data_IF_028587397695
#
_entry.id   IF_028587397695
#
_cell.length_a   1.000
_cell.length_b   1.000
_cell.length_c   1.000
_cell.angle_alpha   90.00
_cell.angle_beta   90.00
_cell.angle_gamma   90.00
#
_symmetry.space_group_name_H-M   'P 1'
#
loop_
_entity.id
_entity.type
_entity.pdbx_description
1 polymer ?
#
# COMPACT_ATOMS: atom_id res chain seq x y z
N UNK A 1 16.15 21.69 -16.17
CA UNK A 1 15.91 20.53 -14.86
C UNK A 1 15.48 19.36 -14.76
N UNK A 2 15.56 18.19 -14.96
CA UNK A 2 15.00 17.03 -14.89
C UNK A 2 14.07 17.12 -13.53
N UNK A 3 12.98 16.59 -13.58
CA UNK A 3 12.12 16.94 -12.67
C UNK A 3 11.82 14.96 -12.07
N UNK A 4 12.65 15.09 -10.73
CA UNK A 4 12.76 14.12 -10.30
C UNK A 4 11.81 13.24 -9.98
N UNK A 5 11.64 12.12 -10.50
CA UNK A 5 10.08 11.71 -9.99
C UNK A 5 10.05 10.85 -8.54
N UNK A 6 9.00 11.53 -7.60
CA UNK A 6 8.82 11.10 -6.38
C UNK A 6 7.82 9.92 -6.11
N UNK A 7 8.04 8.40 -5.39
CA UNK A 7 7.24 7.83 -5.25
C UNK A 7 7.14 7.35 -3.54
N UNK A 8 6.10 7.21 -3.65
CA UNK A 8 5.60 7.11 -1.75
C UNK A 8 5.53 5.42 -1.95
N UNK A 9 5.82 4.72 -1.30
CA UNK A 9 6.07 3.49 -0.80
C UNK A 9 5.50 2.77 0.82
N UNK A 10 4.04 2.89 1.19
CA UNK A 10 3.73 2.39 2.27
C UNK A 10 4.39 0.84 2.38
N UNK A 11 4.41 0.51 4.08
CA UNK A 11 5.25 -0.69 4.23
C UNK A 11 6.29 -1.37 3.86
N UNK A 12 6.97 -0.32 3.45
CA UNK A 12 8.72 -0.29 2.87
C UNK A 12 9.85 -1.01 3.63
N UNK A 13 8.76 -1.73 4.81
CA UNK A 13 10.02 -2.30 5.43
C UNK A 13 9.52 -3.65 5.45
N UNK A 14 8.35 -4.36 4.52
CA UNK A 14 8.25 -5.43 4.16
C UNK A 14 9.10 -6.17 3.18
N UNK A 15 8.79 -7.12 2.16
CA UNK A 15 9.76 -8.28 1.42
C UNK A 15 9.75 -6.82 0.50
N UNK A 16 8.47 -6.77 -0.15
CA UNK A 16 8.30 -6.10 -1.82
C UNK A 16 8.82 -4.58 -1.55
N UNK A 17 8.28 -4.00 -0.50
CA UNK A 17 8.54 -2.50 -0.51
C UNK A 17 10.05 -2.22 -0.19
N UNK A 18 10.93 -3.26 0.28
CA UNK A 18 12.49 -2.94 0.21
C UNK A 18 13.36 -3.86 -0.98
N UNK A 19 12.50 -4.13 -1.74
CA UNK A 19 12.73 -4.64 -3.40
C UNK A 19 12.44 -3.62 -4.39
N UNK A 20 10.86 -2.75 -4.06
CA UNK A 20 10.51 -2.30 -4.78
C UNK A 20 11.38 -0.69 -4.36
N UNK A 21 11.49 -0.50 -3.68
CA UNK A 21 12.50 1.04 -3.21
C UNK A 21 13.89 0.94 -4.02
N UNK A 22 14.82 -0.31 -4.08
CA UNK A 22 15.89 -0.67 -4.76
C UNK A 22 15.74 -0.15 -6.30
N UNK A 23 14.95 -0.62 -7.19
CA UNK A 23 14.50 -0.53 -7.99
C UNK A 23 14.40 0.81 -8.57
N UNK A 24 13.05 1.46 -7.28
CA UNK A 24 12.57 2.63 -8.08
C UNK A 24 14.31 3.56 -7.79
N UNK A 25 15.13 3.74 -6.69
CA UNK A 25 16.33 4.48 -6.58
C UNK A 25 16.80 4.02 -7.79
N UNK A 26 17.12 3.17 -8.20
CA UNK A 26 17.70 2.74 -9.28
C UNK A 26 17.72 2.89 -10.87
N UNK A 27 16.20 3.47 -10.95
CA UNK A 27 15.62 4.23 -11.63
C UNK A 27 15.43 5.67 -11.49
N UNK A 28 16.33 6.26 -10.96
CA UNK A 28 16.74 7.83 -10.64
C UNK A 28 15.20 8.11 -9.48
N UNK A 29 14.36 7.61 -8.65
CA UNK A 29 13.01 8.02 -7.97
C UNK A 29 13.62 8.88 -6.64
N UNK A 30 13.67 9.86 -6.22
CA UNK A 30 13.39 10.15 -5.04
C UNK A 30 12.43 9.05 -4.32
N UNK A 31 12.89 8.51 -3.41
CA UNK A 31 11.92 7.25 -3.00
C UNK A 31 11.84 8.13 -1.18
N UNK A 32 10.51 7.76 -0.75
CA UNK A 32 9.67 7.99 0.35
C UNK A 32 8.92 6.72 0.81
N UNK A 33 9.44 6.35 1.81
CA UNK A 33 9.53 4.59 2.53
C UNK A 33 8.50 4.71 3.88
N UNK A 34 7.33 4.30 4.24
CA UNK A 34 6.61 4.67 5.25
C UNK A 34 6.63 3.53 6.15
N UNK A 35 7.12 3.92 7.54
CA UNK A 35 6.83 2.99 9.03
C UNK A 35 6.29 3.44 9.93
N UNK A 36 5.54 2.60 10.81
CA UNK A 36 4.88 2.76 12.11
C UNK A 36 5.66 3.20 13.20
N UNK A 37 5.63 4.55 13.92
CA UNK A 37 6.41 4.78 15.14
C UNK A 37 6.45 3.40 16.11
N UNK A 38 8.03 2.97 16.61
CA UNK A 38 7.98 1.83 17.58
C UNK A 38 8.94 0.87 17.44
N UNK A 39 9.49 0.71 16.80
CA UNK A 39 10.33 -0.63 16.22
C UNK A 39 11.47 -0.73 15.93
N UNK A 40 12.36 -0.92 16.71
CA UNK A 40 14.14 -0.95 16.30
C UNK A 40 14.29 -1.84 15.14
N UNK A 41 13.63 -2.84 15.13
CA UNK A 41 14.12 -3.70 14.00
C UNK A 41 13.67 -3.78 12.55
N UNK A 42 13.25 -2.66 12.25
CA UNK A 42 12.33 -2.45 11.40
C UNK A 42 13.06 -2.63 9.79
N UNK A 43 14.50 -2.10 9.64
CA UNK A 43 14.91 -1.74 8.66
C UNK A 43 16.05 -2.94 8.02
N UNK A 44 15.74 -3.52 8.59
CA UNK A 44 17.23 -4.72 8.43
C UNK A 44 16.79 -5.53 7.12
N UNK A 45 15.68 -5.11 6.63
CA UNK A 45 15.59 -5.95 4.65
C UNK A 45 16.32 -4.47 4.01
N UNK A 46 15.99 -3.20 4.82
CA UNK A 46 16.46 -2.17 3.50
C UNK A 46 18.05 -1.92 3.84
N UNK A 47 18.68 -1.85 5.35
CA UNK A 47 19.84 -2.14 5.17
C UNK A 47 20.77 -3.25 4.35
N UNK A 48 20.03 -4.55 4.56
CA UNK A 48 20.61 -5.37 3.80
C UNK A 48 20.97 -5.46 2.24
N UNK A 49 19.90 -4.34 1.63
CA UNK A 49 19.89 -4.09 0.20
C UNK A 49 20.49 -2.85 -0.03
N UNK A 50 21.41 -1.97 1.41
CA UNK A 50 22.31 -1.19 1.10
C UNK A 50 21.24 0.27 0.46
N UNK A 51 19.94 0.22 0.78
CA UNK A 51 19.26 1.44 0.46
C UNK A 51 18.39 2.20 1.47
N UNK A 52 18.79 1.96 2.75
CA UNK A 52 17.99 2.38 3.95
C UNK A 52 18.65 4.09 3.99
N UNK A 53 20.12 4.60 3.68
CA UNK A 53 20.54 5.30 3.77
C UNK A 53 19.93 6.82 2.44
N UNK A 54 19.37 6.11 1.53
CA UNK A 54 19.31 6.84 0.16
C UNK A 54 17.77 6.65 0.20
N UNK A 55 16.63 6.30 1.30
CA UNK A 55 15.16 6.61 1.30
C UNK A 55 14.58 7.50 2.45
N UNK A 56 13.74 8.77 2.04
CA UNK A 56 13.18 9.20 3.67
C UNK A 56 12.16 8.50 3.91
N UNK A 57 12.52 8.02 5.34
CA UNK A 57 11.81 7.31 5.92
C UNK A 57 10.86 8.28 6.73
N UNK A 58 9.12 8.20 6.54
CA UNK A 58 7.91 8.68 7.07
C UNK A 58 7.39 8.10 7.94
N UNK A 59 7.18 8.41 9.43
CA UNK A 59 6.10 8.04 10.54
C UNK A 59 4.79 8.39 9.60
N UNK A 60 3.97 6.86 9.66
CA UNK A 60 2.54 7.07 8.56
C UNK A 60 1.64 5.87 9.22
N UNK A 61 0.23 6.00 9.25
CA UNK A 61 -0.43 4.94 9.70
C UNK A 61 -1.81 5.38 9.21
N UNK A 62 -2.36 4.16 8.12
CA UNK A 62 -3.44 3.54 7.76
C UNK A 62 -4.82 4.23 8.85
N UNK A 63 -4.52 4.03 10.01
CA UNK A 63 -5.82 4.06 10.27
C UNK A 63 -5.85 5.79 11.03
N UNK A 64 -5.19 6.71 10.22
CA UNK A 64 -4.70 8.32 11.00
C UNK A 64 -4.79 9.70 9.21
N UNK A 65 -6.16 9.77 9.05
CA UNK A 65 -6.49 10.19 8.38
C UNK A 65 -5.59 11.29 8.17
N UNK A 66 -5.48 12.32 8.87
CA UNK A 66 -5.20 13.62 9.13
C UNK A 66 -3.18 13.84 9.01
N UNK A 67 -2.96 12.22 9.13
CA UNK A 67 -1.16 11.93 8.68
C UNK A 67 -0.79 11.52 7.28
N UNK A 68 -2.23 10.65 6.70
CA UNK A 68 -2.20 10.31 5.75
C UNK A 68 -2.44 11.63 4.71
N UNK A 69 -3.25 12.73 4.90
CA UNK A 69 -3.16 13.33 4.55
C UNK A 69 -2.17 15.39 4.13
N UNK A 70 -1.95 15.12 5.43
CA UNK A 70 -0.39 16.13 5.48
C UNK A 70 0.94 15.52 4.65
N UNK A 71 1.21 14.16 4.63
CA UNK A 71 2.38 13.42 4.09
C UNK A 71 2.21 13.16 2.75
N UNK A 72 1.04 13.31 2.04
CA UNK A 72 0.84 13.11 0.97
C UNK A 72 1.25 14.86 0.15
N UNK A 73 0.45 15.74 0.86
CA UNK A 73 0.40 16.93 0.53
C UNK A 73 2.15 17.34 0.71
N UNK A 74 2.44 16.87 1.75
CA UNK A 74 3.75 17.48 1.77
C UNK A 74 4.90 17.06 1.01
N UNK A 75 4.83 15.61 0.73
CA UNK A 75 6.18 15.21 -0.61
C UNK A 75 5.45 15.24 -1.89
N UNK A 76 3.87 15.61 -2.10
CA UNK A 76 3.15 15.33 -4.01
C UNK A 76 3.64 14.34 -4.24
N UNK A 77 3.68 13.39 -4.30
CA UNK A 77 4.24 11.88 -5.22
C UNK A 77 3.59 11.84 -6.23
N UNK A 78 4.74 11.30 -7.15
CA UNK A 78 3.55 11.15 -8.32
C UNK A 78 3.38 9.40 -8.67
N UNK A 79 3.68 9.07 -7.88
CA UNK A 79 3.55 7.38 -7.62
C UNK A 79 3.60 7.07 -6.46
N UNK A 80 1.97 6.41 -5.96
CA UNK A 80 2.33 5.87 -4.40
C UNK A 80 1.59 4.34 -4.51
N UNK A 81 2.60 3.90 -3.94
CA UNK A 81 2.78 2.51 -3.64
C UNK A 81 2.29 1.80 -2.44
N UNK A 82 0.88 1.24 -2.53
CA UNK A 82 0.27 1.13 -0.92
C UNK A 82 0.67 -0.65 -0.60
N UNK A 83 1.69 -0.88 -0.40
CA UNK A 83 2.32 -2.28 0.48
C UNK A 83 1.82 -2.74 1.81
N UNK A 84 1.56 -1.31 2.50
CA UNK A 84 1.13 -1.47 4.10
C UNK A 84 -0.34 -2.45 3.78
N UNK A 85 -0.39 -3.25 5.36
CA UNK A 85 -1.38 -4.09 5.65
C UNK A 85 -1.23 -4.84 6.61
N UNK A 86 -2.16 -4.72 7.73
CA UNK A 86 -2.35 -6.45 8.70
C UNK A 86 -2.23 -7.70 7.92
N UNK A 87 -1.06 -8.12 7.29
CA UNK A 87 -0.96 -9.59 6.20
C UNK A 87 -1.08 -10.42 6.85
N UNK A 88 -0.99 -11.02 8.48
CA UNK A 88 -1.50 -11.78 8.94
C UNK A 88 -2.81 -12.48 8.75
N UNK A 89 -3.42 -13.73 8.03
CA UNK A 89 -4.25 -14.01 7.75
C UNK A 89 -4.64 -14.93 9.39
N UNK A 90 -4.16 -15.68 9.97
CA UNK A 90 -4.58 -15.86 11.34
C UNK A 90 -5.04 -14.31 12.55
N UNK A 91 -4.18 -13.66 12.31
CA UNK A 91 -4.70 -12.54 13.20
C UNK A 91 -5.66 -12.01 12.82
N UNK A 92 -6.40 -11.91 11.57
CA UNK A 92 -7.87 -11.67 10.85
C UNK A 92 -8.85 -11.90 11.92
N UNK A 93 -8.73 -13.32 11.88
CA UNK A 93 -9.74 -13.64 12.72
C UNK A 93 -10.28 -13.44 14.12
N UNK A 94 -8.76 -13.37 14.49
CA UNK A 94 -8.78 -12.43 16.08
C UNK A 94 -9.16 -11.09 16.20
N UNK A 95 -9.00 -9.85 15.06
CA UNK A 95 -8.89 -8.57 15.34
C UNK A 95 -9.72 -8.66 13.69
N UNK A 96 -10.79 -8.66 13.15
CA UNK A 96 -11.30 -8.54 12.10
C UNK A 96 -11.43 -7.28 12.06
N UNK A 97 -11.97 -6.31 13.03
CA UNK A 97 -11.88 -4.67 12.73
C UNK A 97 -11.28 -4.30 12.21
N UNK A 98 -10.20 -4.45 13.27
CA UNK A 98 -8.86 -3.72 12.96
C UNK A 98 -8.31 -3.51 11.56
N UNK A 99 -8.55 -5.16 10.97
CA UNK A 99 -7.89 -5.78 9.89
C UNK A 99 -8.49 -5.27 8.97
N UNK A 100 -10.00 -4.89 8.76
CA UNK A 100 -10.74 -4.02 7.81
C UNK A 100 -10.29 -2.48 7.76
N UNK A 101 -9.98 -1.92 8.82
CA UNK A 101 -9.91 -0.72 9.02
C UNK A 101 -8.78 -0.31 8.81
N UNK A 102 -7.71 -1.41 9.13
CA UNK A 102 -5.83 -0.99 8.02
C UNK A 102 -6.16 -1.33 6.73
N UNK A 103 -6.84 -2.48 6.40
CA UNK A 103 -6.79 -2.33 4.87
C UNK A 103 -7.82 -2.58 3.75
N UNK A 104 -8.62 -2.38 4.59
CA UNK A 104 -10.18 -1.59 3.72
C UNK A 104 -10.46 -0.31 3.89
N UNK A 105 -10.65 0.71 5.07
CA UNK A 105 -10.70 1.67 4.97
C UNK A 105 -9.10 2.30 4.85
N UNK A 106 -8.15 2.02 5.34
CA UNK A 106 -6.91 2.07 5.30
C UNK A 106 -6.48 2.84 3.59
N UNK A 107 -6.98 2.09 2.92
CA UNK A 107 -7.10 2.04 1.09
C UNK A 107 -7.70 3.21 1.04
N UNK A 108 -9.00 3.24 1.52
CA UNK A 108 -9.43 3.90 1.02
C UNK A 108 -9.52 5.59 1.30
N UNK A 109 -8.83 5.82 2.52
CA UNK A 109 -8.36 7.02 2.83
C UNK A 109 -7.07 7.57 2.39
N UNK A 110 -6.64 6.73 1.57
CA UNK A 110 -5.25 7.32 0.59
C UNK A 110 -5.93 7.58 -0.60
N UNK A 111 -7.04 6.77 -1.27
CA UNK A 111 -7.50 6.95 -2.58
C UNK A 111 -8.35 8.53 -2.27
N UNK A 112 -8.43 8.90 -0.98
CA UNK A 112 -9.48 10.22 -1.57
C UNK A 112 -8.82 11.30 -0.85
N UNK A 113 -8.02 10.64 -0.63
CA UNK A 113 -6.47 12.00 0.01
C UNK A 113 -6.37 12.57 -1.65
N UNK A 114 -5.80 11.13 -2.65
CA UNK A 114 -5.29 11.77 -3.43
C UNK A 114 -6.30 12.13 -4.46
N UNK A 115 -7.53 12.00 -4.59
CA UNK A 115 -9.02 12.65 -5.18
C UNK A 115 -9.03 14.23 -4.62
N UNK A 116 -8.67 14.54 -3.57
CA UNK A 116 -8.48 15.73 -2.64
C UNK A 116 -7.26 16.53 -2.78
N UNK A 117 -5.93 16.09 -3.41
CA UNK A 117 -4.67 16.71 -3.28
C UNK A 117 -4.37 16.99 -4.81
N UNK A 118 -4.68 15.76 -5.96
CA UNK A 118 -4.00 15.70 -6.76
C UNK A 118 -4.62 14.37 -7.29
N UNK A 119 -5.66 14.10 -8.45
CA UNK A 119 -6.09 13.19 -8.98
C UNK A 119 -5.13 12.48 -10.09
N UNK A 120 -4.53 13.63 -9.95
CA UNK A 120 -3.05 12.77 -11.49
C UNK A 120 -1.68 12.62 -10.68
N UNK A 121 -1.77 11.83 -9.42
CA UNK A 121 -0.91 10.48 -8.65
C UNK A 121 -1.94 9.58 -8.84
N UNK A 122 -0.53 8.62 -9.55
CA UNK A 122 -0.68 7.11 -9.83
C UNK A 122 -0.62 6.16 -8.81
N UNK A 123 -1.67 5.67 -8.41
CA UNK A 123 -2.20 4.80 -7.32
C UNK A 123 -2.02 3.14 -7.76
N UNK A 124 -0.99 2.67 -6.75
CA UNK A 124 -0.90 0.46 -7.15
C UNK A 124 -1.58 0.11 -5.58
N UNK A 125 -2.34 -0.76 -5.43
CA UNK A 125 -2.59 -1.32 -4.99
C UNK A 125 -2.60 -2.41 -4.46
N UNK A 126 -1.94 -3.11 -3.63
CA UNK A 126 -1.29 -4.28 -3.37
C UNK A 126 -2.61 -5.38 -3.25
N UNK A 127 -2.33 -6.29 -4.20
CA UNK A 127 -3.90 -7.05 -3.88
C UNK A 127 -3.38 -8.46 -3.38
N UNK A 128 -4.22 -9.41 -3.49
CA UNK A 128 -3.65 -11.17 -2.62
C UNK A 128 -4.60 -11.80 -3.41
N UNK A 129 -4.05 -12.89 -3.65
CA UNK A 129 -4.60 -14.64 -3.91
C UNK A 129 -5.21 -14.75 -2.94
N UNK A 130 -5.70 -14.27 -2.02
CA UNK A 130 -6.07 -14.96 -0.95
C UNK A 130 -7.98 -14.23 -1.26
N UNK A 131 -8.31 -12.96 -1.82
CA UNK A 131 -9.40 -13.33 -2.10
C UNK A 131 -10.12 -13.68 -3.55
N UNK A 132 -9.38 -14.82 -3.87
CA UNK A 132 -9.59 -15.83 -4.73
C UNK A 132 -10.37 -16.84 -3.85
N UNK A 133 -10.10 -16.97 -2.45
CA UNK A 133 -10.19 -18.12 -1.94
C UNK A 133 -10.77 -19.49 -1.81
N UNK A 134 -12.32 -19.70 -1.89
CA UNK A 134 -12.95 -21.10 -2.32
C UNK A 134 -13.13 -20.31 -3.78
N UNK A 135 -11.98 -21.12 -4.79
CA UNK A 135 -11.84 -20.78 -5.88
C UNK A 135 -12.83 -21.78 -7.05
N UNK A 136 -13.27 -21.45 -7.71
CA UNK A 136 -14.24 -22.51 -9.10
C UNK A 136 -13.42 -23.35 -9.66
N UNK A 137 -12.69 -22.15 -10.55
CA UNK A 137 -12.28 -22.45 -11.45
C UNK A 137 -10.32 -22.55 -11.48
N UNK A 138 -9.62 -23.38 -12.39
CA UNK A 138 -8.36 -23.77 -12.09
C UNK A 138 -7.86 -23.69 -13.65
N UNK A 139 -6.58 -23.02 -13.74
CA UNK A 139 -5.96 -21.72 -13.01
C UNK A 139 -6.61 -20.87 -12.97
N UNK A 140 -6.65 -19.73 -12.09
CA UNK A 140 -7.07 -18.53 -11.81
C UNK A 140 -6.46 -17.71 -12.86
N UNK A 141 -7.25 -16.53 -13.39
CA UNK A 141 -7.33 -15.56 -14.24
C UNK A 141 -7.89 -14.30 -13.72
N UNK A 142 -8.20 -12.93 -14.79
CA UNK A 142 -8.52 -11.95 -14.35
C UNK A 142 -9.88 -11.60 -14.28
N UNK A 143 -10.65 -12.70 -14.84
CA UNK A 143 -12.40 -13.21 -15.09
C UNK A 143 -12.69 -14.11 -13.66
N UNK A 144 -11.57 -14.38 -12.62
CA UNK A 144 -12.15 -15.56 -12.07
C UNK A 144 -12.55 -14.75 -10.71
N UNK A 145 -13.72 -15.37 -10.34
CA UNK A 145 -14.70 -14.42 -9.26
C UNK A 145 -13.91 -14.85 -8.04
N UNK A 146 -14.21 -13.33 -7.10
CA UNK A 146 -13.48 -13.47 -6.06
C UNK A 146 -14.39 -14.07 -4.76
N UNK A 147 -13.90 -15.01 -4.12
CA UNK A 147 -14.74 -15.77 -3.09
C UNK A 147 -13.77 -15.85 -1.69
N UNK A 148 -13.24 -14.81 -0.83
CA UNK A 148 -12.54 -14.46 0.13
C UNK A 148 -13.22 -15.52 1.27
N UNK A 149 -12.14 -16.19 2.13
CA UNK A 149 -12.78 -17.10 3.24
C UNK A 149 -11.84 -16.49 4.48
N UNK A 150 -11.27 -15.32 4.41
CA UNK A 150 -11.03 -14.91 5.94
C UNK A 150 -11.55 -13.62 5.77
N UNK A 151 -11.11 -12.67 7.08
CA UNK A 151 -11.31 -11.14 7.25
C UNK A 151 -10.50 -10.20 6.34
N UNK A 152 -9.03 -11.08 6.22
CA UNK A 152 -8.55 -10.58 5.86
C UNK A 152 -8.24 -10.55 3.94
N UNK A 153 -9.04 -11.67 3.79
CA UNK A 153 -9.12 -11.54 2.19
C UNK A 153 -10.40 -10.74 2.14
N UNK A 154 -11.31 -10.70 3.17
CA UNK A 154 -12.64 -10.07 2.50
C UNK A 154 -12.18 -8.24 2.58
N UNK A 155 -11.19 -7.79 3.42
CA UNK A 155 -10.47 -6.18 3.87
C UNK A 155 -9.96 -6.27 2.11
N UNK A 156 -9.46 -7.35 1.82
CA UNK A 156 -8.05 -6.90 0.51
C UNK A 156 -9.09 -6.62 -0.42
N UNK A 157 -10.14 -7.21 -0.80
CA UNK A 157 -11.15 -7.53 -1.63
C UNK A 157 -12.42 -5.99 -2.03
N UNK A 158 -12.32 -5.81 -0.37
CA UNK A 158 -12.85 -4.35 -0.93
C UNK A 158 -12.00 -3.15 -1.39
N UNK A 159 -10.61 -3.24 -0.31
CA UNK A 159 -9.69 -2.36 -1.10
C UNK A 159 -9.32 -2.83 -2.58
N UNK A 160 -9.21 -4.14 -3.46
CA UNK A 160 -9.49 -3.51 -4.57
C UNK A 160 -9.98 -2.97 -5.68
N UNK A 161 -11.44 -3.18 -5.55
CA UNK A 161 -12.46 -2.95 -6.30
C UNK A 161 -12.66 -1.57 -5.35
N UNK A 162 -12.88 -0.44 -4.49
CA UNK A 162 -12.59 0.77 -4.28
C UNK A 162 -11.25 1.33 -4.86
N UNK A 163 -10.23 0.52 -5.49
CA UNK A 163 -9.64 1.00 -6.23
C UNK A 163 -9.93 1.38 -7.59
N UNK A 164 -10.43 0.12 -8.38
CA UNK A 164 -11.30 0.29 -9.43
C UNK A 164 -12.28 0.95 -9.52
N UNK A 165 -13.05 1.31 -8.83
CA UNK A 165 -14.16 2.37 -8.50
C UNK A 165 -13.56 3.84 -8.48
N UNK A 166 -12.37 3.71 -7.64
CA UNK A 166 -12.28 5.82 -7.87
C UNK A 166 -12.03 5.62 -9.17
N UNK A 167 -10.98 4.45 -9.97
CA UNK A 167 -10.47 4.63 -11.71
C UNK A 167 -11.49 5.41 -12.22
N UNK A 168 -12.89 4.44 -12.08
CA UNK A 168 -13.45 4.42 -13.01
C UNK A 168 -14.53 5.71 -13.07
N UNK A 169 -14.72 5.88 -11.57
CA UNK A 169 -15.36 7.08 -11.31
C UNK A 169 -14.82 8.54 -11.30
N UNK A 170 -13.70 8.80 -11.13
CA UNK A 170 -13.05 9.70 -10.87
C UNK A 170 -11.91 10.43 -11.94
N UNK A 171 -11.93 9.37 -13.05
CA UNK A 171 -10.58 9.51 -13.86
C UNK A 171 -9.29 9.36 -13.41
#
# INVERSE_FOLDING_TARGET
MTNTKRALITGVTGQDGAYLSKLLLEKGYEVYGTARRGASEKFSRLEFLNVLDNINIIDFDLLEFSNIQKTIQSIMPHEIYNLAAQSFVPTSFDLPILTSDINALGTLRILDSILTIDKNIKFYQASTSEMFGKVKNIPQDEETLFHPRSPYGVSKTFAHYSTINYRESYD
#
